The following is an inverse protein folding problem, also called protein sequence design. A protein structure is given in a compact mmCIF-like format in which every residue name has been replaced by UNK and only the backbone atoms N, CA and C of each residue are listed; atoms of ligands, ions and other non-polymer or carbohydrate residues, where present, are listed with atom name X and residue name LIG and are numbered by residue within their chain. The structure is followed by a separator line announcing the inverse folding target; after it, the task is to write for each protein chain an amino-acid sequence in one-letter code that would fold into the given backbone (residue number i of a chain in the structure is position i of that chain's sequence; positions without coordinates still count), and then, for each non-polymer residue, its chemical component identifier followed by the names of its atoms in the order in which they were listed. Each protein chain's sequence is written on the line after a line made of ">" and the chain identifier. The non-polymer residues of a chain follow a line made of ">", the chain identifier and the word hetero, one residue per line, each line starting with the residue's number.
data_IF_577953746173
#
_entry.id   IF_577953746173
#
_cell.length_a   1.000
_cell.length_b   1.000
_cell.length_c   1.000
_cell.angle_alpha   90.00
_cell.angle_beta   90.00
_cell.angle_gamma   90.00
#
_symmetry.space_group_name_H-M   'P 1'
#
loop_
_entity.id
_entity.type
_entity.pdbx_description
1 polymer ?
#
# COMPACT_ATOMS: atom_id res chain seq x y z
N UNK A 1 2.48 19.16 -12.99
CA UNK A 1 2.38 19.15 -11.83
C UNK A 1 2.54 17.66 -11.21
N UNK A 2 3.85 17.63 -10.56
CA UNK A 2 4.08 15.89 -9.63
C UNK A 2 2.93 15.55 -9.01
N UNK A 3 2.74 14.16 -8.82
CA UNK A 3 2.01 13.64 -7.63
C UNK A 3 2.88 12.75 -7.04
N UNK A 4 2.74 12.93 -5.74
CA UNK A 4 3.80 11.86 -4.30
C UNK A 4 2.78 11.36 -3.65
N UNK A 5 3.27 10.07 -3.32
CA UNK A 5 2.92 8.96 -2.96
C UNK A 5 3.21 9.34 -0.86
N UNK A 6 1.87 9.19 -0.53
CA UNK A 6 2.55 9.00 1.26
C UNK A 6 1.49 7.83 1.57
N UNK A 7 2.14 7.60 2.70
CA UNK A 7 1.36 6.50 3.54
C UNK A 7 2.15 5.56 4.62
N UNK A 8 1.47 4.61 5.21
CA UNK A 8 1.91 3.57 6.20
C UNK A 8 1.41 2.70 5.74
N UNK A 9 2.32 1.36 6.49
CA UNK A 9 2.23 -0.03 6.52
C UNK A 9 1.72 0.04 7.60
N UNK A 10 0.65 -0.97 7.79
CA UNK A 10 -0.06 -1.12 9.07
C UNK A 10 0.02 -2.84 9.46
N UNK A 11 -0.54 -3.26 10.21
CA UNK A 11 -0.34 -4.85 10.60
C UNK A 11 -1.34 -4.92 11.78
N UNK A 12 -2.23 -5.99 12.13
CA UNK A 12 -2.80 -6.38 13.21
C UNK A 12 -2.09 -7.47 13.88
N UNK A 13 -1.49 -7.53 14.85
CA UNK A 13 -0.91 -8.36 15.88
C UNK A 13 -2.08 -9.07 16.06
N UNK A 14 -1.75 -10.61 16.27
CA UNK A 14 -2.48 -11.44 16.82
C UNK A 14 -2.80 -12.26 18.14
N UNK A 15 -3.34 -12.44 18.73
CA UNK A 15 -3.17 -13.24 20.14
C UNK A 15 -1.93 -14.11 20.31
N UNK A 16 -1.15 -14.39 19.30
CA UNK A 16 0.08 -15.36 20.11
C UNK A 16 1.55 -14.67 20.05
N UNK A 17 0.90 -13.34 20.03
CA UNK A 17 1.95 -12.06 19.98
C UNK A 17 1.76 -11.30 21.88
N UNK A 18 0.86 -11.10 21.92
CA UNK A 18 0.09 -10.26 23.32
C UNK A 18 -0.39 -11.20 24.15
N UNK A 19 -0.77 -12.31 23.78
CA UNK A 19 -1.70 -13.40 24.62
C UNK A 19 -3.63 -12.32 24.26
N UNK A 20 -3.44 -11.66 23.20
CA UNK A 20 -5.10 -10.91 23.25
C UNK A 20 -5.65 -11.93 22.56
N UNK A 21 -7.00 -12.08 22.49
CA UNK A 21 -8.10 -12.79 21.28
C UNK A 21 -8.14 -11.72 19.75
N UNK A 22 -8.24 -12.77 18.94
CA UNK A 22 -8.24 -11.95 17.82
C UNK A 22 -9.22 -11.12 17.90
N UNK A 23 -10.50 -11.02 18.43
CA UNK A 23 -11.09 -9.96 18.28
C UNK A 23 -11.12 -8.94 18.81
N UNK A 24 -10.02 -8.76 19.41
CA UNK A 24 -9.42 -7.96 20.45
C UNK A 24 -8.05 -6.99 19.73
N UNK A 25 -7.97 -7.47 18.28
CA UNK A 25 -6.87 -7.12 17.93
C UNK A 25 -7.25 -6.00 17.18
N UNK A 26 -6.74 -5.05 17.26
CA UNK A 26 -6.61 -3.77 16.46
C UNK A 26 -5.02 -3.50 15.47
N UNK A 27 -5.83 -2.95 14.32
CA UNK A 27 -4.32 -2.21 13.05
C UNK A 27 -3.47 -1.25 14.10
N UNK A 28 -2.43 -1.57 13.86
CA UNK A 28 -1.07 -0.60 14.50
C UNK A 28 -0.25 0.00 13.26
N UNK A 29 0.13 1.41 13.29
CA UNK A 29 1.09 1.20 12.42
C UNK A 29 2.35 0.75 12.66
N UNK A 30 3.01 0.59 11.59
CA UNK A 30 4.22 -0.28 11.72
C UNK A 30 5.22 0.40 11.03
N UNK A 31 5.31 1.28 9.95
CA UNK A 31 6.28 2.06 9.56
C UNK A 31 6.04 2.96 8.23
N UNK A 32 6.28 4.24 8.00
CA UNK A 32 5.90 5.44 7.54
C UNK A 32 6.88 5.42 5.95
N UNK A 33 5.79 5.00 5.05
CA UNK A 33 6.58 5.34 3.43
C UNK A 33 7.63 6.28 3.29
N UNK A 34 7.48 7.52 3.88
CA UNK A 34 8.49 8.00 3.52
C UNK A 34 10.15 7.53 3.76
N UNK A 35 10.07 6.49 4.80
CA UNK A 35 11.59 6.04 5.37
C UNK A 35 11.86 4.89 4.46
N UNK A 36 11.16 4.38 3.57
CA UNK A 36 11.19 3.48 2.59
C UNK A 36 11.65 3.91 1.40
N UNK A 37 11.68 5.17 1.04
CA UNK A 37 12.06 5.59 -0.27
C UNK A 37 10.93 5.41 -1.49
N UNK A 38 9.93 4.70 -1.70
CA UNK A 38 9.78 4.27 -2.71
C UNK A 38 9.47 5.57 -3.86
N UNK A 39 9.83 6.16 -4.14
CA UNK A 39 9.38 7.45 -5.16
C UNK A 39 8.32 7.92 -5.42
N UNK A 40 7.86 8.10 -6.96
CA UNK A 40 6.73 8.93 -7.84
C UNK A 40 6.62 8.17 -8.75
N UNK A 41 7.72 7.25 -9.16
CA UNK A 41 7.30 6.70 -10.81
C UNK A 41 6.10 6.47 -11.19
N UNK A 42 5.55 7.05 -11.99
CA UNK A 42 4.01 6.97 -12.46
C UNK A 42 3.61 5.53 -12.98
N UNK A 43 4.28 4.84 -13.24
CA UNK A 43 3.89 3.90 -13.97
C UNK A 43 3.82 2.93 -12.65
N UNK A 44 4.39 3.02 -11.61
CA UNK A 44 4.50 1.94 -10.93
C UNK A 44 2.88 2.40 -10.05
N UNK A 45 2.91 3.42 -9.81
CA UNK A 45 1.86 4.40 -9.11
C UNK A 45 0.50 4.04 -10.04
N UNK A 46 0.70 3.60 -11.38
CA UNK A 46 -0.78 3.49 -12.25
C UNK A 46 -0.90 1.77 -12.18
N UNK A 47 -0.02 0.62 -11.94
CA UNK A 47 -0.16 -0.52 -12.25
C UNK A 47 -0.55 -0.70 -10.85
N UNK A 48 -0.30 -0.27 -9.77
CA UNK A 48 -0.49 -0.57 -8.05
C UNK A 48 -2.64 0.30 -7.88
N UNK A 49 -2.07 1.33 -8.00
CA UNK A 49 -3.34 2.15 -7.54
C UNK A 49 -4.00 2.79 -8.45
N UNK A 50 -3.80 3.08 -9.88
CA UNK A 50 -4.55 3.78 -10.94
C UNK A 50 -4.29 4.96 -10.68
N UNK A 51 -3.46 5.18 -10.45
CA UNK A 51 -2.74 6.93 -10.18
C UNK A 51 -2.19 7.27 -11.66
N UNK A 52 -2.32 8.36 -12.11
CA UNK A 52 -1.80 8.95 -13.74
C UNK A 52 -1.79 7.88 -14.44
N UNK A 53 -2.52 6.96 -14.80
CA UNK A 53 -2.59 5.43 -15.64
C UNK A 53 -2.99 5.71 -16.85
N UNK A 54 -2.26 6.74 -17.39
CA UNK A 54 -1.87 6.75 -19.29
C UNK A 54 -1.52 5.35 -19.84
N UNK A 55 -1.36 4.50 -18.83
CA UNK A 55 -0.19 3.34 -19.41
C UNK A 55 -1.49 2.25 -19.67
N UNK A 56 -2.73 2.48 -19.38
CA UNK A 56 -3.77 1.50 -19.29
C UNK A 56 -3.55 0.73 -18.35
N UNK A 57 -2.68 -0.04 -17.43
CA UNK A 57 -2.71 -0.80 -16.16
C UNK A 57 -4.34 -1.22 -15.78
N UNK A 58 -4.38 -2.25 -15.36
CA UNK A 58 -5.11 -2.43 -14.40
C UNK A 58 -5.22 -2.39 -13.26
N UNK A 59 -5.43 -1.27 -12.46
CA UNK A 59 -4.84 -1.01 -10.92
C UNK A 59 -5.11 -2.28 -9.85
N UNK A 60 -4.25 -2.96 -8.99
CA UNK A 60 -4.77 -4.00 -7.82
C UNK A 60 -5.50 -2.99 -6.88
N UNK A 61 -5.54 -2.37 -6.33
CA UNK A 61 -6.15 -1.10 -5.35
C UNK A 61 -6.80 0.20 -5.80
N UNK A 62 -8.02 0.81 -6.24
CA UNK A 62 -8.32 1.66 -6.91
C UNK A 62 -8.90 2.17 -5.86
N UNK A 63 -8.89 3.67 -5.09
CA UNK A 63 -9.65 4.39 -4.75
C UNK A 63 -10.57 3.92 -3.46
N UNK A 64 -10.46 2.74 -2.88
CA UNK A 64 -11.12 2.73 -1.87
C UNK A 64 -11.29 3.68 -0.71
N UNK A 65 -10.65 4.02 -0.53
CA UNK A 65 -10.68 5.05 0.58
C UNK A 65 -10.21 4.57 1.85
N UNK A 66 -10.17 5.59 3.03
CA UNK A 66 -9.24 4.95 3.99
C UNK A 66 -9.98 3.27 4.52
N UNK A 67 -9.28 2.89 5.49
CA UNK A 67 -10.01 1.67 5.69
C UNK A 67 -10.81 1.72 6.63
N UNK A 68 -12.19 1.70 7.15
CA UNK A 68 -12.69 1.52 8.17
C UNK A 68 -11.95 1.48 9.59
N UNK A 69 -11.39 0.68 9.68
CA UNK A 69 -10.68 0.25 11.12
C UNK A 69 -9.44 0.80 10.87
N UNK A 70 -8.93 1.87 10.06
CA UNK A 70 -7.47 2.57 10.09
C UNK A 70 -7.26 2.19 11.61
N UNK A 71 -5.58 2.20 11.45
CA UNK A 71 -5.01 2.63 13.20
C UNK A 71 -5.23 4.10 13.22
N UNK A 72 -4.76 4.28 14.45
CA UNK A 72 -4.63 5.57 15.04
C UNK A 72 -3.31 6.16 13.98
N UNK A 73 -2.40 6.12 14.24
CA UNK A 73 -1.06 5.99 13.57
C UNK A 73 -1.54 6.88 12.03
N UNK A 74 -2.08 5.43 11.58
CA UNK A 74 -2.36 6.20 9.96
C UNK A 74 -3.59 7.34 10.13
N UNK A 75 -4.49 7.21 10.74
CA UNK A 75 -5.65 8.25 10.76
C UNK A 75 -4.87 9.35 11.11
N UNK A 76 -3.95 9.98 12.20
CA UNK A 76 -2.71 10.90 12.51
C UNK A 76 -2.09 11.36 11.28
N UNK A 77 -1.63 10.26 10.43
CA UNK A 77 -0.69 10.64 9.34
C UNK A 77 -1.66 11.05 8.24
N UNK A 78 -2.94 11.04 7.90
CA UNK A 78 -3.48 11.23 7.00
C UNK A 78 -4.23 12.39 7.31
N UNK A 79 -4.32 12.94 8.72
CA UNK A 79 -5.18 13.93 9.20
C UNK A 79 -4.00 15.34 8.96
N UNK A 80 -2.35 15.05 8.97
CA UNK A 80 -1.25 15.54 9.04
C UNK A 80 -1.41 16.09 7.56
N UNK A 81 -1.61 15.66 6.29
CA UNK A 81 -1.53 15.87 4.95
C UNK A 81 -2.83 16.93 4.79
N UNK A 82 -3.23 16.78 6.20
CA UNK A 82 -4.81 17.47 5.52
C UNK A 82 -6.17 16.82 5.14
N UNK A 83 -6.03 15.34 5.15
CA UNK A 83 -7.29 14.27 5.19
C UNK A 83 -7.74 14.76 3.58
N UNK A 84 -9.11 14.15 3.64
CA UNK A 84 -9.82 14.19 2.14
C UNK A 84 -9.88 15.20 1.70
N UNK A 85 -9.56 16.50 2.07
CA UNK A 85 -9.76 17.78 1.40
C UNK A 85 -8.24 17.95 0.49
N UNK A 86 -7.72 17.57 0.97
CA UNK A 86 -5.87 17.95 0.44
C UNK A 86 -5.40 16.86 0.15
N UNK A 87 -5.44 15.58 0.03
CA UNK A 87 -5.31 14.46 -0.81
C UNK A 87 -6.35 14.03 -1.65
N UNK A 88 -5.96 13.28 -2.51
CA UNK A 88 -7.23 12.25 -3.61
C UNK A 88 -6.82 10.60 -3.64
N UNK A 89 -7.45 9.97 -4.36
CA UNK A 89 -6.75 8.20 -4.35
C UNK A 89 -6.39 7.70 -3.06
N UNK A 90 -6.95 7.86 -2.10
CA UNK A 90 -7.12 7.02 -1.12
C UNK A 90 -7.35 5.76 -1.41
N UNK A 91 -6.35 4.72 -0.80
CA UNK A 91 -6.65 3.20 -1.09
C UNK A 91 -5.89 2.00 -0.36
N UNK A 92 -5.81 1.23 -0.26
CA UNK A 92 -5.54 -0.05 0.59
C UNK A 92 -4.91 -0.96 -0.09
N UNK A 93 -4.23 -1.80 0.10
CA UNK A 93 -3.86 -3.31 -0.53
C UNK A 93 -3.43 -4.13 0.71
N UNK A 94 -3.77 -5.52 0.67
CA UNK A 94 -3.48 -6.09 1.83
C UNK A 94 -2.39 -7.03 1.60
N UNK A 95 -1.33 -7.55 2.64
CA UNK A 95 -0.15 -8.82 1.65
C UNK A 95 -0.58 -9.38 1.60
N UNK A 96 -2.15 -10.21 1.41
CA UNK A 96 -2.48 -11.35 1.27
C UNK A 96 -2.48 -11.32 -0.53
N UNK A 97 -3.74 -10.11 -0.69
CA UNK A 97 -3.59 -9.53 -1.96
C UNK A 97 -2.87 -9.19 -2.86
N UNK A 98 -1.56 -8.50 -2.52
CA UNK A 98 -0.16 -8.62 -3.14
C UNK A 98 0.56 -9.61 -3.40
N UNK A 99 0.10 -10.94 -2.70
CA UNK A 99 0.86 -12.35 -3.07
C UNK A 99 0.52 -12.69 -3.65
N UNK A 100 -1.06 -12.51 -4.12
CA UNK A 100 -1.84 -13.52 -4.81
C UNK A 100 -1.99 -12.59 -6.48
N UNK A 101 -1.30 -11.67 -6.49
CA UNK A 101 -1.69 -10.66 -7.22
C UNK A 101 -1.28 -10.89 -9.14
N UNK A 102 -1.17 -10.90 -9.87
CA UNK A 102 -0.61 -11.05 -11.43
C UNK A 102 0.24 -10.22 -11.34
N UNK A 103 1.49 -10.45 -11.23
CA UNK A 103 2.44 -9.48 -11.66
C UNK A 103 3.17 -9.60 -12.61
N UNK A 104 2.89 -10.36 -13.47
CA UNK A 104 3.22 -10.55 -14.89
C UNK A 104 1.98 -9.96 -16.14
N UNK A 105 0.96 -9.69 -15.39
CA UNK A 105 -0.31 -8.85 -16.51
C UNK A 105 0.92 -7.27 -16.77
N UNK A 106 0.72 -6.81 -18.21
CA UNK A 106 0.75 -5.70 -18.38
C UNK A 106 0.13 -4.74 -19.10
N UNK A 107 0.98 -3.64 -19.15
CA UNK A 107 0.35 -2.45 -19.52
C UNK A 107 -0.35 -2.74 -20.97
N UNK A 108 -2.10 -1.91 -21.42
CA UNK A 108 -2.24 -1.98 -22.54
C UNK A 108 -1.51 -2.10 -23.62
N UNK A 109 -0.01 -1.47 -23.53
CA UNK A 109 0.48 -1.91 -25.17
C UNK A 109 1.13 -2.96 -25.03
N UNK A 110 1.15 -4.09 -23.95
CA UNK A 110 2.01 -5.42 -23.72
C UNK A 110 3.53 -5.08 -23.54
N UNK A 111 4.24 -3.63 -23.06
CA UNK A 111 5.02 -3.49 -23.34
C UNK A 111 6.09 -3.86 -21.93
N UNK A 112 5.15 -3.53 -20.64
CA UNK A 112 6.05 -3.66 -19.25
C UNK A 112 4.75 -4.15 -18.47
N UNK A 113 5.51 -5.11 -17.89
CA UNK A 113 4.61 -5.75 -16.72
C UNK A 113 4.76 -5.27 -15.42
N UNK A 114 3.43 -5.32 -14.66
CA UNK A 114 3.49 -4.96 -13.10
C UNK A 114 4.39 -4.92 -12.19
N UNK A 115 5.22 -6.50 -12.86
CA UNK A 115 6.44 -6.97 -11.94
C UNK A 115 7.92 -5.75 -12.31
N UNK A 116 7.77 -5.45 -13.95
CA UNK A 116 8.96 -4.46 -14.14
C UNK A 116 8.83 -3.66 -13.50
N UNK A 117 8.03 -2.87 -13.75
CA UNK A 117 7.69 -1.62 -13.42
C UNK A 117 7.92 -1.38 -11.47
N UNK A 118 7.07 -2.40 -10.36
CA UNK A 118 7.00 -2.08 -9.19
C UNK A 118 7.23 -3.25 -8.50
N UNK A 119 7.71 -4.12 -9.24
CA UNK A 119 8.24 -5.51 -8.33
C UNK A 119 9.60 -5.32 -7.58
N UNK A 120 10.37 -6.45 -7.20
CA UNK A 120 11.49 -6.29 -6.57
C UNK A 120 12.38 -5.65 -6.96
N UNK A 121 12.71 -5.29 -8.16
CA UNK A 121 13.68 -4.60 -8.84
C UNK A 121 13.43 -3.00 -9.03
N UNK A 122 12.07 -2.88 -8.43
CA UNK A 122 11.81 -1.28 -8.70
C UNK A 122 11.84 -0.74 -6.66
N UNK A 123 11.89 1.08 -7.08
CA UNK A 123 12.16 1.46 -5.72
C UNK A 123 11.07 1.03 -4.83
N UNK A 124 9.74 0.22 -5.01
CA UNK A 124 8.96 -0.56 -3.95
C UNK A 124 9.20 -1.58 -3.45
N UNK A 125 10.45 -2.64 -4.13
CA UNK A 125 11.09 -3.43 -2.80
C UNK A 125 11.17 -3.47 -1.33
N UNK A 126 11.82 -2.38 -1.04
CA UNK A 126 11.99 -2.21 0.76
C UNK A 126 10.62 -2.65 1.44
N UNK A 127 9.69 -1.39 0.36
CA UNK A 127 8.11 -1.59 1.17
C UNK A 127 7.63 -3.31 0.64
N UNK A 128 8.01 -3.78 0.08
CA UNK A 128 7.31 -5.51 -0.66
C UNK A 128 8.05 -6.44 0.71
N UNK A 129 9.16 -6.17 0.92
CA UNK A 129 10.17 -6.70 1.64
C UNK A 129 9.60 -6.48 3.40
N UNK A 130 8.90 -5.59 4.00
CA UNK A 130 8.57 -5.19 4.81
C UNK A 130 7.15 -5.68 5.10
N UNK A 131 6.55 -5.60 4.58
CA UNK A 131 5.40 -6.50 4.11
C UNK A 131 5.13 -8.14 4.27
N UNK A 132 6.00 -8.37 3.69
CA UNK A 132 6.47 -10.11 3.64
C UNK A 132 7.27 -10.52 5.09
N UNK A 133 7.76 -9.78 5.59
CA UNK A 133 8.35 -9.80 6.96
C UNK A 133 7.23 -9.51 8.20
N UNK A 134 6.24 -9.06 8.18
CA UNK A 134 4.95 -8.50 9.03
C UNK A 134 4.22 -9.74 8.61
N UNK A 135 3.94 -10.24 7.23
CA UNK A 135 2.98 -11.34 6.73
C UNK A 135 3.43 -12.34 7.32
N UNK A 136 4.59 -12.75 7.49
CA UNK A 136 5.49 -14.04 8.13
C UNK A 136 5.18 -14.10 9.37
N UNK A 137 5.20 -12.83 10.13
CA UNK A 137 5.13 -13.29 11.59
C UNK A 137 3.36 -12.73 11.95
N UNK A 138 2.41 -12.27 11.22
CA UNK A 138 1.29 -12.21 11.82
C UNK A 138 0.25 -12.57 11.05
N UNK A 139 0.27 -13.14 9.42
CA UNK A 139 -0.37 -13.56 8.77
C UNK A 139 -0.34 -12.49 7.78
N UNK A 140 -0.53 -12.74 6.13
CA UNK A 140 -0.37 -11.59 5.10
C UNK A 140 -1.78 -10.75 4.91
N UNK A 141 -2.68 -11.88 5.50
CA UNK A 141 -4.04 -10.85 5.28
C UNK A 141 -4.26 -9.91 6.69
N UNK A 142 -3.34 -9.91 7.70
CA UNK A 142 -3.20 -9.19 9.04
C UNK A 142 -1.65 -8.09 8.43
N UNK A 143 -1.65 -7.85 7.44
CA UNK A 143 -0.96 -6.79 7.05
C UNK A 143 -0.96 -5.55 5.64
N UNK A 144 -1.34 -4.66 5.61
CA UNK A 144 -1.83 -3.64 5.10
C UNK A 144 -0.80 -2.45 4.76
N UNK A 145 -0.56 -2.12 3.15
CA UNK A 145 -0.49 -1.04 2.59
C UNK A 145 -1.51 0.14 2.80
N UNK A 146 -1.45 1.31 3.32
CA UNK A 146 -2.57 2.48 3.26
C UNK A 146 -1.94 3.66 2.39
N UNK A 147 -2.08 4.28 1.34
CA UNK A 147 -1.46 5.28 1.06
C UNK A 147 -2.85 6.30 0.43
N UNK A 148 -1.97 7.26 -0.18
CA UNK A 148 -3.17 8.37 -0.60
C UNK A 148 -1.74 9.47 -1.00
N UNK A 149 -2.22 10.68 -1.86
CA UNK A 149 -1.74 11.31 -2.77
C UNK A 149 -1.82 12.78 -3.14
N UNK A 150 -0.94 13.39 -2.82
CA UNK A 150 -1.21 14.94 -3.32
C UNK A 150 -0.31 15.22 -4.60
N UNK A 151 -0.34 16.51 -5.21
CA UNK A 151 -0.44 17.37 -5.67
C UNK A 151 -0.44 18.90 -5.77
#
# INVERSE_FOLDING_TARGET
>A
MSTDVSGMIECRPGARIWGVDDEDSVWVGAIDLIVLHTGNAYDALACLFGVRNSYGFRPLAEGRGLPVDASDEVRAAFAGYGGPDDVHSTTWITGDELAGADWDETDRSGTRSRRAVAGDASYWRPTWEVIRTLGGLHGAENVRLVVWFDC
#
